data_IF_099741517996
#
_entry.id   IF_099741517996
#
_cell.length_a   1.000
_cell.length_b   1.000
_cell.length_c   1.000
_cell.angle_alpha   90.00
_cell.angle_beta   90.00
_cell.angle_gamma   90.00
#
_symmetry.space_group_name_H-M   'P 1'
#
loop_
_entity.id
_entity.type
_entity.pdbx_description
1 polymer ?
#
# COMPACT_ATOMS: atom_id res chain seq x y z
N UNK A 1 -5.29 -2.98 4.64
CA UNK A 1 -4.36 -2.50 3.75
C UNK A 1 -4.85 -2.18 2.49
N UNK A 2 -5.14 -2.97 1.35
CA UNK A 2 -5.13 -2.73 -0.17
C UNK A 2 -6.11 -1.67 -0.41
N UNK A 3 -7.32 -1.65 0.07
CA UNK A 3 -8.94 -0.84 0.44
C UNK A 3 -7.58 0.66 0.57
N UNK A 4 -6.70 1.11 1.49
CA UNK A 4 -5.99 2.14 1.58
C UNK A 4 -5.30 2.42 0.37
N UNK A 5 -4.35 1.39 -0.14
CA UNK A 5 -3.64 2.06 -1.63
C UNK A 5 -4.62 2.21 -2.36
N UNK A 6 -5.30 1.78 -2.56
CA UNK A 6 -6.71 1.57 -3.75
C UNK A 6 -7.31 3.00 -3.74
N UNK A 7 -7.53 3.28 -2.68
CA UNK A 7 -8.08 4.78 -2.23
C UNK A 7 -7.29 6.06 -2.92
N UNK A 8 -6.07 5.85 -2.51
CA UNK A 8 -4.84 6.49 -2.44
C UNK A 8 -4.23 6.91 -4.39
N UNK A 9 -4.33 5.62 -5.04
CA UNK A 9 -4.04 5.80 -6.29
C UNK A 9 -5.22 6.59 -7.11
N UNK A 10 -6.36 6.06 -6.54
CA UNK A 10 -7.77 6.60 -7.65
C UNK A 10 -7.93 8.05 -7.36
N UNK A 11 -7.57 8.68 -5.79
CA UNK A 11 -7.88 9.83 -5.76
C UNK A 11 -6.45 10.62 -6.89
N UNK A 12 -5.57 9.88 -6.78
CA UNK A 12 -4.59 10.35 -7.75
C UNK A 12 -5.42 10.43 -9.37
N UNK A 13 -5.81 9.52 -9.82
CA UNK A 13 -6.15 9.25 -11.15
C UNK A 13 -7.45 10.13 -11.38
N UNK A 14 -7.76 10.40 -10.41
CA UNK A 14 -9.39 11.92 -10.22
C UNK A 14 -8.29 13.00 -10.23
N UNK A 15 -7.25 13.22 -9.57
CA UNK A 15 -6.86 14.62 -9.49
C UNK A 15 -6.36 14.80 -11.08
N UNK A 16 -5.56 13.71 -11.42
CA UNK A 16 -4.89 13.66 -12.98
C UNK A 16 -6.15 14.33 -13.93
N UNK A 17 -7.33 13.42 -14.14
CA UNK A 17 -8.33 13.16 -15.41
C UNK A 17 -9.01 15.03 -14.86
N UNK A 18 -8.74 15.89 -13.83
CA UNK A 18 -9.46 16.76 -13.31
C UNK A 18 -8.64 17.93 -13.99
N UNK A 19 -6.78 17.58 -13.56
CA UNK A 19 -6.08 18.86 -14.95
C UNK A 19 -5.96 18.26 -16.05
N UNK A 20 -6.43 17.54 -16.58
CA UNK A 20 -6.34 17.09 -17.95
C UNK A 20 -7.60 17.84 -18.86
N UNK A 21 -8.49 17.91 -17.82
CA UNK A 21 -10.17 18.72 -18.31
C UNK A 21 -10.08 19.89 -18.17
N UNK A 22 -8.87 20.77 -17.36
CA UNK A 22 -8.93 22.16 -17.11
C UNK A 22 -7.83 22.40 -18.51
N UNK A 23 -7.04 21.71 -18.91
CA UNK A 23 -6.19 21.78 -19.90
C UNK A 23 -6.86 21.72 -21.25
N UNK A 24 -8.02 21.09 -21.56
CA UNK A 24 -8.44 20.99 -22.65
C UNK A 24 -9.83 21.88 -22.77
N UNK A 25 -10.05 22.84 -21.88
CA UNK A 25 -11.36 23.42 -21.79
C UNK A 25 -10.19 24.98 -22.04
N UNK A 26 -8.88 25.17 -21.54
CA UNK A 26 -8.22 26.27 -21.88
C UNK A 26 -8.26 26.36 -23.08
N UNK A 27 -7.56 25.23 -24.10
CA UNK A 27 -7.04 25.12 -25.45
C UNK A 27 -7.91 24.70 -26.22
N UNK A 28 -9.20 25.21 -25.72
CA UNK A 28 -10.39 25.05 -26.88
C UNK A 28 -10.52 23.59 -27.35
N UNK A 29 -9.86 22.59 -26.94
CA UNK A 29 -9.66 21.36 -27.87
C UNK A 29 -10.94 20.47 -26.91
N UNK A 30 -11.17 19.24 -27.66
CA UNK A 30 -12.29 18.40 -27.24
C UNK A 30 -12.06 17.17 -26.39
N UNK A 31 -12.70 17.29 -25.32
CA UNK A 31 -12.29 16.32 -24.08
C UNK A 31 -12.22 14.88 -24.42
N UNK A 32 -11.46 13.64 -24.67
CA UNK A 32 -11.23 12.58 -24.60
C UNK A 32 -11.24 12.08 -23.63
N UNK A 33 -12.03 11.21 -23.18
CA UNK A 33 -12.22 10.21 -21.83
C UNK A 33 -11.02 9.43 -21.95
N UNK A 34 -10.57 8.44 -22.92
CA UNK A 34 -9.71 7.27 -22.98
C UNK A 34 -8.66 8.25 -23.09
N UNK A 35 -8.33 9.26 -23.56
CA UNK A 35 -6.97 10.02 -23.02
C UNK A 35 -6.57 10.44 -21.50
N UNK A 36 -7.85 11.17 -20.96
CA UNK A 36 -8.29 11.14 -19.33
C UNK A 36 -7.76 10.03 -18.35
N UNK A 37 -7.97 8.82 -18.64
CA UNK A 37 -7.93 7.52 -17.81
C UNK A 37 -6.21 7.24 -18.05
N UNK A 38 -5.21 7.71 -17.24
CA UNK A 38 -4.32 7.10 -17.10
C UNK A 38 -4.54 5.98 -16.13
N UNK A 39 -4.51 5.03 -16.99
CA UNK A 39 -4.47 2.92 -16.26
C UNK A 39 -2.83 2.95 -15.43
N UNK A 40 -2.14 3.42 -15.85
CA UNK A 40 -0.64 3.34 -15.49
C UNK A 40 -0.64 3.85 -13.84
N UNK A 41 -1.72 4.86 -13.58
CA UNK A 41 -1.46 5.15 -12.25
C UNK A 41 -2.20 4.01 -10.95
N UNK A 42 -2.42 3.38 -11.38
CA UNK A 42 -3.35 2.25 -10.27
C UNK A 42 -2.20 1.09 -11.20
N UNK A 43 -2.37 0.48 -12.12
CA UNK A 43 -1.25 -0.69 -12.18
C UNK A 43 -0.01 -0.52 -11.86
N UNK A 44 0.78 -0.16 -12.01
CA UNK A 44 1.99 0.24 -11.32
C UNK A 44 2.29 0.74 -9.99
N UNK A 45 1.42 1.43 -9.44
CA UNK A 45 0.81 2.31 -8.28
C UNK A 45 0.89 0.76 -7.04
N UNK A 46 -0.02 -0.16 -7.35
CA UNK A 46 -0.14 -1.13 -6.83
C UNK A 46 1.00 -2.74 -7.16
N UNK A 47 1.40 -2.42 -8.76
CA UNK A 47 2.97 -3.33 -8.65
C UNK A 47 3.46 -3.05 -7.76
N UNK A 48 3.84 -1.88 -7.90
CA UNK A 48 5.00 -1.05 -6.75
C UNK A 48 5.38 -1.46 -5.17
N UNK A 49 3.64 -1.38 -4.25
CA UNK A 49 3.75 -1.72 -3.35
C UNK A 49 3.52 -2.84 -2.72
N UNK A 50 3.06 -3.65 -3.99
CA UNK A 50 2.77 -5.20 -3.59
C UNK A 50 4.83 -5.87 -3.81
N UNK A 51 5.42 -5.49 -4.98
CA UNK A 51 6.49 -5.78 -4.98
C UNK A 51 7.27 -5.58 -4.14
N UNK A 52 7.54 -4.52 -3.57
CA UNK A 52 8.25 -3.93 -2.62
C UNK A 52 8.42 -3.73 -1.49
N UNK A 53 7.05 -3.55 -0.99
CA UNK A 53 6.61 -3.80 0.51
C UNK A 53 6.59 -2.73 1.15
N UNK A 54 6.97 -1.42 0.20
CA UNK A 54 6.49 -0.20 0.96
C UNK A 54 4.84 0.48 0.84
N UNK A 55 4.32 0.52 1.29
CA UNK A 55 2.43 0.84 1.54
C UNK A 55 2.67 2.76 1.74
N UNK A 56 2.47 3.54 0.77
CA UNK A 56 2.25 4.49 0.85
C UNK A 56 2.87 5.34 -0.33
N UNK A 57 2.68 6.97 -0.09
CA UNK A 57 3.37 7.60 -1.51
C UNK A 57 4.88 7.46 -0.94
N UNK A 58 5.40 7.27 -2.31
CA UNK A 58 7.22 7.37 -2.23
C UNK A 58 7.77 8.87 -2.01
N UNK A 59 6.81 10.06 -2.68
CA UNK A 59 6.79 11.39 -1.97
C UNK A 59 6.75 11.54 -0.65
N UNK A 60 6.45 10.81 0.16
CA UNK A 60 6.55 10.28 1.66
C UNK A 60 6.92 9.56 2.38
N UNK A 61 8.08 9.10 2.21
CA UNK A 61 8.67 7.91 2.56
C UNK A 61 8.16 7.78 4.03
N UNK A 62 9.15 8.90 4.62
CA UNK A 62 8.67 8.99 6.30
C UNK A 62 7.57 8.30 6.91
N UNK A 63 6.04 8.78 6.13
CA UNK A 63 4.80 8.13 6.71
C UNK A 63 4.21 6.42 6.00
N UNK A 64 5.14 6.09 5.43
CA UNK A 64 5.01 5.01 4.32
C UNK A 64 5.35 3.76 5.18
N UNK A 65 4.49 2.78 5.47
CA UNK A 65 4.38 1.54 6.21
C UNK A 65 5.14 0.53 5.39
N UNK A 66 6.94 0.38 5.44
CA UNK A 66 7.40 -0.43 4.98
C UNK A 66 7.16 -2.23 5.69
N UNK A 67 8.11 -2.78 4.91
CA UNK A 67 7.46 -4.31 5.29
C UNK A 67 6.24 -4.75 4.84
N UNK A 68 5.52 -4.48 4.76
CA UNK A 68 4.15 -5.38 4.48
C UNK A 68 4.13 -6.12 3.82
N UNK A 69 4.57 -5.92 2.37
CA UNK A 69 4.46 -7.35 1.42
C UNK A 69 5.64 -8.02 1.47
N UNK A 70 5.74 -9.24 1.85
CA UNK A 70 6.96 -10.24 1.75
C UNK A 70 7.28 -11.12 0.74
N UNK A 71 8.30 -11.54 0.64
CA UNK A 71 7.96 -13.12 -0.45
C UNK A 71 7.91 -14.05 0.43
N UNK A 72 7.20 -14.54 0.02
CA UNK A 72 6.64 -16.01 0.38
C UNK A 72 8.11 -17.45 0.51
N UNK A 73 7.50 -17.62 2.21
CA UNK A 73 8.94 -18.57 2.54
C UNK A 73 8.42 -20.37 2.06
N UNK A 74 9.19 -20.85 1.30
CA UNK A 74 8.60 -21.91 0.74
C UNK A 74 9.74 -22.96 1.68
N UNK A 75 10.27 -22.99 2.22
CA UNK A 75 11.30 -24.04 2.50
C UNK A 75 10.78 -25.50 3.22
N UNK A 76 9.38 -25.02 3.76
CA UNK A 76 9.00 -26.13 3.96
C UNK A 76 7.56 -25.82 4.30
N UNK A 77 6.62 -26.81 3.58
CA UNK A 77 4.69 -26.99 3.79
C UNK A 77 4.43 -25.95 5.21
N UNK A 78 5.10 -26.72 6.65
CA UNK A 78 4.84 -25.56 7.30
C UNK A 78 4.89 -24.67 7.61
N UNK A 79 6.23 -23.63 7.14
CA UNK A 79 7.09 -22.73 7.05
C UNK A 79 6.09 -21.61 6.29
N UNK A 80 5.67 -22.25 4.95
CA UNK A 80 4.76 -21.44 4.18
C UNK A 80 3.24 -21.06 4.79
N UNK A 81 2.70 -22.17 5.63
CA UNK A 81 1.53 -21.93 6.61
C UNK A 81 1.50 -20.93 7.25
N UNK A 82 2.96 -20.90 7.89
CA UNK A 82 3.38 -20.20 9.60
C UNK A 82 3.37 -18.75 8.75
N UNK A 83 3.79 -18.42 7.76
CA UNK A 83 4.29 -17.44 6.89
C UNK A 83 2.97 -16.16 6.55
N UNK A 84 1.39 -17.38 6.29
CA UNK A 84 0.51 -16.68 5.63
C UNK A 84 -0.06 -16.31 6.74
N UNK A 85 0.20 -16.75 7.69
CA UNK A 85 -1.00 -16.07 8.98
C UNK A 85 -0.35 -15.09 9.77
N UNK A 86 0.98 -14.57 10.05
CA UNK A 86 1.71 -13.85 10.54
C UNK A 86 1.14 -12.46 10.14
N UNK A 87 1.34 -11.39 11.70
CA UNK A 87 0.75 -9.95 11.78
C UNK A 87 1.43 -9.34 12.33
N UNK A 88 2.17 -8.08 11.76
CA UNK A 88 3.25 -7.32 11.74
C UNK A 88 2.81 -6.17 12.87
N UNK A 89 3.17 -6.09 14.11
CA UNK A 89 2.98 -4.77 14.76
C UNK A 89 3.61 -3.65 14.54
N UNK A 90 3.20 -2.65 13.97
CA UNK A 90 3.93 -1.17 14.05
C UNK A 90 4.64 -0.75 14.77
N UNK A 91 5.39 -1.27 15.39
CA UNK A 91 6.46 -0.83 16.74
C UNK A 91 8.01 -0.37 15.99
N UNK A 92 8.10 0.95 16.38
CA UNK A 92 9.74 1.00 16.02
C UNK A 92 10.77 0.24 16.82
N UNK A 93 11.57 -0.09 15.45
CA UNK A 93 12.96 -1.23 15.75
C UNK A 93 13.34 -0.68 16.96
N UNK A 94 13.93 0.48 17.24
CA UNK A 94 14.72 1.15 18.37
C UNK A 94 14.18 1.31 19.79
N UNK A 95 13.17 1.50 19.89
CA UNK A 95 12.53 0.97 21.23
C UNK A 95 12.82 -0.15 21.85
N UNK A 96 13.41 -0.06 23.18
CA UNK A 96 13.35 -1.08 24.26
C UNK A 96 11.85 -0.84 25.32
N UNK A 97 10.88 -0.96 24.52
CA UNK A 97 9.63 -0.49 25.32
C UNK A 97 8.90 -2.19 25.01
N UNK A 98 9.00 -2.93 26.53
CA UNK A 98 8.90 -4.41 26.78
C UNK A 98 7.24 -4.55 26.58
N UNK A 99 6.64 -3.59 27.54
CA UNK A 99 4.91 -4.16 27.83
C UNK A 99 4.38 -4.29 26.36
N UNK A 100 4.55 -3.87 24.67
CA UNK A 100 3.95 -4.41 23.44
C UNK A 100 4.22 -5.58 22.90
N UNK A 101 5.61 -6.21 24.27
CA UNK A 101 6.26 -7.08 23.13
C UNK A 101 6.34 -8.28 24.62
N UNK A 102 5.30 -8.14 25.41
CA UNK A 102 4.93 -9.15 26.74
C UNK A 102 3.51 -9.96 26.26
N UNK A 103 3.46 -11.38 26.67
CA UNK A 103 2.27 -12.28 26.48
C UNK A 103 1.12 -11.34 27.37
N UNK A 104 0.20 -11.05 26.70
CA UNK A 104 -0.94 -10.11 27.50
C UNK A 104 -1.97 -11.53 27.73
N UNK A 105 -3.10 -11.33 28.74
CA UNK A 105 -3.85 -12.51 29.22
C UNK A 105 -4.88 -12.83 27.65
N UNK A 106 -5.26 -11.68 27.18
CA UNK A 106 -5.83 -11.59 25.90
C UNK A 106 -5.78 -11.85 24.65
N UNK A 107 -4.80 -12.67 24.49
CA UNK A 107 -4.31 -13.22 23.64
C UNK A 107 -4.51 -14.60 23.72
N UNK A 108 -5.04 -15.44 24.78
CA UNK A 108 -5.22 -16.61 24.65
C UNK A 108 -6.42 -17.39 23.96
N UNK A 109 -6.41 -18.22 23.27
CA UNK A 109 -7.10 -19.01 22.09
C UNK A 109 -7.12 -18.28 20.96
N UNK A 110 -6.50 -17.20 20.66
CA UNK A 110 -6.48 -16.08 19.61
C UNK A 110 -4.89 -16.46 18.64
N UNK A 111 -3.99 -16.15 19.66
CA UNK A 111 -2.62 -15.97 19.13
C UNK A 111 -1.47 -16.68 19.20
#
# INVERSE_FOLDING_TARGET
LMAQVFRLKFQQLVKEMKKYLHRCVETGREFNITLAVKTNIITSGLRYCLATGNWGDQKKASSSKAGVSQVLNRYTYASTLSHLRRTNTPIGRDGKIAKPRQLHNSHWGLV
#
